data_IF_712112870867
#
_entry.id   IF_712112870867
#
_cell.length_a   1.000
_cell.length_b   1.000
_cell.length_c   1.000
_cell.angle_alpha   90.00
_cell.angle_beta   90.00
_cell.angle_gamma   90.00
#
_symmetry.space_group_name_H-M   'P 1'
#
loop_
_entity.id
_entity.type
_entity.pdbx_description
1 polymer ?
#
# COMPACT_ATOMS: atom_id res chain seq x y z
N UNK A 1 1.33 16.76 -6.11
CA UNK A 1 2.32 16.33 -6.76
C UNK A 1 2.61 16.38 -8.11
N UNK A 2 1.80 15.91 -8.90
CA UNK A 2 1.82 16.19 -10.45
C UNK A 2 2.20 17.52 -11.00
N UNK A 3 1.96 18.44 -10.25
CA UNK A 3 2.43 19.97 -10.87
C UNK A 3 3.82 20.34 -10.44
N UNK A 4 4.13 19.61 -9.05
CA UNK A 4 5.79 19.38 -8.65
C UNK A 4 6.98 18.41 -10.00
N UNK A 5 5.93 17.50 -10.47
CA UNK A 5 6.89 16.55 -11.29
C UNK A 5 7.05 17.43 -12.79
N UNK A 6 5.90 18.14 -13.12
CA UNK A 6 6.10 18.66 -14.57
C UNK A 6 7.29 19.89 -14.54
N UNK A 7 7.25 20.37 -13.09
CA UNK A 7 8.10 21.44 -12.61
C UNK A 7 9.55 20.79 -13.05
N UNK A 8 10.04 19.20 -11.90
CA UNK A 8 10.99 18.85 -12.07
C UNK A 8 11.74 18.19 -13.61
N UNK A 9 10.74 18.06 -14.12
CA UNK A 9 10.89 17.26 -15.90
C UNK A 9 11.07 18.30 -16.61
N UNK A 10 10.49 20.06 -15.94
CA UNK A 10 10.87 21.26 -16.95
C UNK A 10 12.41 21.55 -16.69
N UNK A 11 12.86 21.31 -15.48
CA UNK A 11 14.22 21.80 -15.30
C UNK A 11 15.22 20.81 -14.85
N UNK A 12 14.76 19.23 -15.72
CA UNK A 12 15.45 18.18 -15.89
C UNK A 12 16.21 17.59 -14.55
N UNK A 13 15.24 17.55 -13.47
CA UNK A 13 15.58 17.37 -12.40
C UNK A 13 14.90 16.01 -12.32
N UNK A 14 15.17 14.58 -11.70
CA UNK A 14 14.69 13.34 -11.22
C UNK A 14 12.89 13.63 -10.59
N UNK A 15 12.09 13.22 -11.56
CA UNK A 15 10.67 12.54 -11.29
C UNK A 15 10.64 12.33 -9.47
N UNK A 16 10.26 12.82 -9.04
CA UNK A 16 9.84 12.73 -7.32
C UNK A 16 8.63 11.23 -7.52
N UNK A 17 8.92 10.38 -6.79
CA UNK A 17 7.78 9.72 -6.93
C UNK A 17 6.44 9.62 -6.43
N UNK A 18 5.36 9.38 -6.66
CA UNK A 18 3.92 9.54 -6.93
C UNK A 18 3.55 11.14 -7.85
N UNK A 19 5.02 11.83 -8.29
CA UNK A 19 4.65 13.15 -9.12
C UNK A 19 4.43 13.40 -10.32
N UNK A 20 4.67 12.18 -11.18
CA UNK A 20 4.66 11.72 -12.30
C UNK A 20 3.28 11.07 -13.35
N UNK A 21 2.50 11.78 -13.77
CA UNK A 21 1.07 11.69 -13.96
C UNK A 21 0.86 10.51 -15.15
N UNK A 22 2.19 10.39 -15.79
CA UNK A 22 2.06 9.04 -17.31
C UNK A 22 2.39 8.12 -16.51
N UNK A 23 2.90 7.57 -15.61
CA UNK A 23 3.21 6.42 -14.91
C UNK A 23 2.23 5.95 -13.32
N UNK A 24 1.66 7.42 -12.41
CA UNK A 24 1.31 7.29 -11.04
C UNK A 24 -0.26 7.06 -11.58
N UNK A 25 -1.10 6.30 -11.20
CA UNK A 25 -2.91 6.89 -11.15
C UNK A 25 -2.60 6.49 -9.73
N UNK A 26 -4.23 7.96 -9.64
CA UNK A 26 -5.04 8.48 -8.13
C UNK A 26 -5.10 6.84 -7.75
N UNK A 27 -5.74 6.37 -7.97
CA UNK A 27 -6.45 4.64 -7.47
C UNK A 27 -5.23 3.87 -6.70
N UNK A 28 -4.12 3.75 -7.53
CA UNK A 28 -2.95 2.90 -7.26
C UNK A 28 -2.18 3.81 -6.23
N UNK A 29 -1.69 4.71 -5.86
CA UNK A 29 -1.41 6.23 -5.12
C UNK A 29 -2.52 5.86 -3.96
N UNK A 30 -3.17 5.87 -3.99
CA UNK A 30 -4.72 6.10 -2.19
C UNK A 30 -4.94 4.27 -1.96
N UNK A 31 -4.43 3.59 -2.75
CA UNK A 31 -4.52 1.83 -2.27
C UNK A 31 -3.12 1.71 -1.29
N UNK A 32 -1.89 2.13 -2.39
CA UNK A 32 -0.47 2.16 -1.41
C UNK A 32 -0.48 2.92 -0.16
N UNK A 33 -0.70 4.32 -0.35
CA UNK A 33 -0.87 4.75 1.05
C UNK A 33 -1.73 4.38 2.01
N UNK A 34 -3.04 3.75 1.55
CA UNK A 34 -4.06 3.26 2.66
C UNK A 34 -3.40 2.17 3.29
N UNK A 35 -2.62 1.26 2.00
CA UNK A 35 -2.14 0.06 3.07
C UNK A 35 -0.52 0.03 4.01
N UNK A 36 0.26 0.64 3.57
CA UNK A 36 1.50 0.87 4.09
C UNK A 36 1.43 1.86 4.83
N UNK A 37 0.70 2.82 5.23
CA UNK A 37 0.69 3.65 6.23
C UNK A 37 -0.61 3.95 7.07
N UNK A 38 -1.74 4.42 6.18
CA UNK A 38 -2.70 4.18 6.74
C UNK A 38 -3.49 3.34 7.70
N UNK A 39 -3.32 1.71 7.20
CA UNK A 39 -4.23 0.87 7.75
C UNK A 39 -3.04 0.71 9.09
N UNK A 40 -1.71 0.48 9.03
CA UNK A 40 -1.15 0.10 10.40
C UNK A 40 -1.06 1.37 11.46
N UNK A 41 -0.93 2.13 10.71
CA UNK A 41 -1.10 3.58 11.71
C UNK A 41 -2.74 3.37 12.95
N UNK A 42 -4.03 3.18 11.89
CA UNK A 42 -5.01 3.05 12.88
C UNK A 42 -5.15 1.42 13.45
N UNK A 43 -5.00 0.84 13.22
CA UNK A 43 -4.97 -0.49 13.83
C UNK A 43 -4.28 -0.07 15.20
N UNK A 44 -2.61 0.07 14.83
CA UNK A 44 -2.14 0.43 16.42
C UNK A 44 -2.66 0.91 17.39
N UNK A 45 -3.87 2.72 16.52
CA UNK A 45 -4.46 3.56 17.27
C UNK A 45 -5.46 2.74 18.02
N UNK A 46 -6.28 2.10 17.22
CA UNK A 46 -7.61 1.42 17.73
C UNK A 46 -6.76 0.26 19.13
N UNK A 47 -5.82 -0.55 18.91
CA UNK A 47 -4.83 -0.90 19.85
C UNK A 47 -5.02 -0.21 21.23
N UNK A 48 -4.62 0.88 20.99
CA UNK A 48 -4.06 2.13 21.90
C UNK A 48 -5.43 2.70 22.47
N UNK A 49 -6.31 2.73 21.82
CA UNK A 49 -7.37 3.18 22.52
C UNK A 49 -8.56 2.20 22.90
N UNK A 50 -7.92 1.09 22.98
CA UNK A 50 -9.27 -0.34 23.44
C UNK A 50 -9.94 -0.43 22.44
N UNK A 51 -10.28 -0.17 21.27
CA UNK A 51 -11.09 -0.64 20.02
C UNK A 51 -12.31 0.24 20.12
N UNK A 52 -11.83 1.70 20.32
CA UNK A 52 -13.31 2.18 20.61
C UNK A 52 -14.40 2.16 19.24
N UNK A 53 -15.34 2.62 19.65
CA UNK A 53 -16.54 2.58 18.31
C UNK A 53 -16.04 3.69 17.35
N UNK A 54 -15.39 4.82 17.61
CA UNK A 54 -14.63 5.54 16.68
C UNK A 54 -13.17 5.15 16.11
N UNK A 55 -12.50 4.20 16.68
CA UNK A 55 -11.60 3.69 16.06
C UNK A 55 -12.28 2.15 15.11
N UNK A 56 -13.13 1.71 15.30
CA UNK A 56 -13.83 0.90 14.66
C UNK A 56 -14.34 1.48 13.04
N UNK A 57 -14.96 2.36 13.45
CA UNK A 57 -15.57 3.75 12.56
C UNK A 57 -14.47 4.05 11.19
N UNK A 58 -13.43 4.61 12.36
CA UNK A 58 -12.18 5.05 11.14
C UNK A 58 -12.04 3.83 10.30
N UNK A 59 -11.19 2.62 10.60
CA UNK A 59 -11.38 1.41 10.09
C UNK A 59 -12.18 0.95 8.98
N UNK A 60 -13.42 0.95 9.51
CA UNK A 60 -14.60 0.52 8.18
C UNK A 60 -14.66 1.53 7.36
N UNK A 61 -14.15 3.11 7.74
CA UNK A 61 -14.26 3.88 6.52
C UNK A 61 -12.93 3.49 5.50
N UNK A 62 -11.55 3.19 6.31
CA UNK A 62 -11.20 3.43 5.37
C UNK A 62 -10.92 2.23 4.44
N UNK A 63 -11.60 0.48 4.90
CA UNK A 63 -11.68 -1.01 4.03
C UNK A 63 -12.74 -0.22 3.03
N UNK A 64 -13.66 0.25 3.26
CA UNK A 64 -15.04 1.27 2.11
C UNK A 64 -14.23 1.92 1.22
N UNK A 65 -13.24 2.65 1.54
CA UNK A 65 -12.60 3.87 0.40
C UNK A 65 -11.49 2.72 -0.06
N UNK A 66 -10.78 1.81 0.51
CA UNK A 66 -9.90 0.83 -0.30
C UNK A 66 -10.28 0.10 -1.13
N UNK A 67 -11.27 -0.41 -0.75
CA UNK A 67 -12.26 -1.08 -1.79
C UNK A 67 -12.87 -0.49 -2.87
N UNK A 68 -13.30 1.20 -2.89
CA UNK A 68 -14.25 1.71 -4.15
C UNK A 68 -13.01 2.24 -4.52
N UNK A 69 -11.10 2.56 -4.42
CA UNK A 69 -10.34 2.87 -5.36
C UNK A 69 -9.84 1.57 -5.97
N UNK A 70 -10.16 0.38 -5.11
CA UNK A 70 -9.79 -0.79 -6.05
C UNK A 70 -10.57 -0.76 -7.26
N UNK A 71 -11.78 -0.96 -7.47
CA UNK A 71 -12.29 -0.36 -8.02
C UNK A 71 -12.45 0.34 -9.52
N UNK A 72 -11.58 1.66 -9.34
CA UNK A 72 -11.32 2.58 -10.40
C UNK A 72 -10.14 2.21 -10.84
N UNK A 73 -8.82 1.04 -10.60
CA UNK A 73 -7.84 0.67 -11.14
C UNK A 73 -8.34 0.49 -12.21
N UNK A 74 -7.75 1.02 -13.42
CA UNK A 74 -8.00 0.46 -15.08
C UNK A 74 -7.19 -0.79 -15.08
N UNK A 75 -7.88 -1.46 -15.55
CA UNK A 75 -8.01 -3.22 -16.02
C UNK A 75 -7.14 -3.68 -16.71
N UNK A 76 -5.90 -2.63 -17.28
CA UNK A 76 -4.88 -2.40 -18.37
C UNK A 76 -3.46 -2.23 -17.84
N UNK A 77 -2.23 -3.08 -18.29
CA UNK A 77 -1.55 -3.55 -17.82
C UNK A 77 -0.95 -3.87 -16.07
N UNK A 78 -0.73 -5.10 -15.35
CA UNK A 78 -0.11 -5.42 -14.57
C UNK A 78 1.18 -4.63 -14.49
N UNK A 79 1.67 -3.90 -13.36
CA UNK A 79 2.82 -3.58 -13.57
C UNK A 79 3.07 -3.86 -12.36
N UNK A 80 4.13 -4.22 -12.06
CA UNK A 80 5.03 -5.35 -11.12
C UNK A 80 5.18 -3.75 -9.86
N UNK A 81 5.16 -4.38 -8.86
CA UNK A 81 5.22 -3.39 -7.44
C UNK A 81 6.79 -3.86 -7.50
N UNK A 82 7.76 -2.89 -8.20
CA UNK A 82 8.92 -2.02 -7.88
C UNK A 82 9.58 -2.94 -6.87
N UNK A 83 10.41 -3.51 -6.71
CA UNK A 83 11.35 -4.04 -5.54
C UNK A 83 11.97 -3.24 -4.92
N UNK A 84 11.74 -2.33 -4.83
CA UNK A 84 12.45 -1.14 -3.48
C UNK A 84 12.34 -1.35 -2.03
N UNK A 85 11.73 -2.45 -1.77
CA UNK A 85 11.77 -3.20 -0.34
C UNK A 85 11.78 -4.89 -0.34
N UNK A 86 12.97 -5.22 -0.70
CA UNK A 86 13.66 -6.42 0.35
C UNK A 86 13.51 -6.36 1.58
N UNK A 87 12.17 -7.61 1.27
CA UNK A 87 12.01 -8.31 2.84
C UNK A 87 11.92 -10.28 2.34
N UNK A 88 13.42 -10.32 2.72
CA UNK A 88 13.04 -11.65 2.61
C UNK A 88 12.61 -12.06 3.60
N UNK A 89 11.43 -12.82 3.23
CA UNK A 89 10.72 -13.93 4.10
C UNK A 89 11.39 -15.07 4.44
N UNK A 90 11.94 -15.64 5.65
CA UNK A 90 12.30 -16.89 5.47
C UNK A 90 11.48 -17.84 6.41
N UNK A 91 10.91 -18.76 5.29
CA UNK A 91 10.38 -20.02 5.79
C UNK A 91 11.50 -20.38 7.22
N UNK A 92 11.04 -20.34 7.69
CA UNK A 92 11.26 -21.59 9.29
C UNK A 92 10.72 -23.04 8.76
N UNK A 93 12.13 -24.07 8.89
CA UNK A 93 11.32 -25.09 8.95
C UNK A 93 10.99 -25.40 9.73
N UNK A 94 10.02 -26.72 9.62
CA UNK A 94 9.47 -27.77 11.25
C UNK A 94 9.72 -29.16 10.15
N UNK A 95 10.66 -30.00 10.31
CA UNK A 95 10.56 -31.40 10.14
C UNK A 95 11.41 -31.59 11.94
N UNK A 96 11.11 -32.85 11.86
CA UNK A 96 10.62 -34.38 11.89
C UNK A 96 10.36 -34.85 12.93
N UNK A 97 9.40 -36.01 13.38
CA UNK A 97 10.13 -37.50 12.83
C UNK A 97 8.22 -38.27 12.96
N UNK A 98 8.12 -39.80 12.23
CA UNK A 98 9.26 -40.51 11.96
C UNK A 98 8.58 -41.81 11.52
N UNK A 99 8.80 -42.61 10.49
CA UNK A 99 8.30 -44.49 10.54
C UNK A 99 7.28 -44.65 10.43
N UNK A 100 7.21 -45.57 9.34
CA UNK A 100 6.60 -46.59 8.88
C UNK A 100 7.19 -48.01 8.93
N UNK A 101 6.46 -49.17 8.81
CA UNK A 101 5.74 -49.93 8.17
C UNK A 101 4.17 -49.98 7.70
#
# INVERSE_FOLDING_TARGET
FYRQGDLEQKFDLEISPLCNQKKDTIPSIQIGFMTYIVEPLFEEWANFTGNTHLSENMLNHLRRNKTKWKRLLPKQHGITIDNSLQITENEEQTFNEGETP
#
